data_IF_627517347141
#
_entry.id   IF_627517347141
#
_cell.length_a   1.000
_cell.length_b   1.000
_cell.length_c   1.000
_cell.angle_alpha   90.00
_cell.angle_beta   90.00
_cell.angle_gamma   90.00
#
_symmetry.space_group_name_H-M   'P 1'
#
loop_
_entity.id
_entity.type
_entity.pdbx_description
1 polymer ?
#
# COMPACT_ATOMS: atom_id res chain seq x y z
N UNK A 1 -6.25 -10.92 -7.45
CA UNK A 1 -5.93 -10.57 -6.73
C UNK A 1 -4.46 -10.64 -5.67
N UNK A 2 -3.03 -9.87 -5.90
CA UNK A 2 -1.93 -10.28 -5.70
C UNK A 2 -1.66 -9.84 -4.12
N UNK A 3 -0.88 -10.33 -3.90
CA UNK A 3 -0.31 -9.83 -2.16
C UNK A 3 1.48 -10.37 -1.99
N UNK A 4 1.75 -8.80 -2.38
CA UNK A 4 3.12 -8.99 -2.57
C UNK A 4 3.85 -9.04 -1.17
N UNK A 5 4.21 -10.04 -0.16
CA UNK A 5 4.81 -10.74 0.55
C UNK A 5 4.75 -11.88 1.60
N UNK A 6 4.84 -12.15 2.24
CA UNK A 6 4.82 -13.65 3.40
C UNK A 6 3.78 -13.28 4.10
N UNK A 7 2.83 -14.55 4.03
CA UNK A 7 1.75 -14.54 4.73
C UNK A 7 1.29 -15.37 5.88
N UNK A 8 2.82 -15.73 6.28
CA UNK A 8 3.38 -16.24 8.02
C UNK A 8 3.24 -15.45 9.27
N UNK A 9 3.82 -14.34 8.84
CA UNK A 9 3.48 -13.53 10.03
C UNK A 9 1.64 -12.59 9.88
N UNK A 10 0.85 -13.56 9.59
CA UNK A 10 -0.52 -12.57 9.18
C UNK A 10 -1.17 -13.03 10.26
N UNK A 11 -2.31 -12.76 10.74
CA UNK A 11 -3.05 -13.46 11.70
C UNK A 11 -4.08 -14.61 10.71
N UNK A 12 -4.44 -16.03 11.29
CA UNK A 12 -4.76 -16.84 10.67
C UNK A 12 -6.56 -16.52 10.15
N UNK A 13 -6.99 -15.64 11.36
CA UNK A 13 -8.66 -15.33 11.28
C UNK A 13 -8.60 -14.71 9.68
N UNK A 14 -7.56 -13.63 9.39
CA UNK A 14 -7.54 -13.06 8.40
C UNK A 14 -7.96 -13.38 7.21
N UNK A 15 -6.61 -14.40 7.23
CA UNK A 15 -6.02 -15.63 5.96
C UNK A 15 -7.22 -16.45 5.62
N UNK A 16 -8.18 -16.30 6.70
CA UNK A 16 -9.09 -17.43 6.49
C UNK A 16 -10.31 -16.84 5.96
N UNK A 17 -10.60 -15.49 6.34
CA UNK A 17 -11.87 -14.39 5.71
C UNK A 17 -11.27 -14.11 4.49
N UNK A 18 -9.79 -13.95 4.15
CA UNK A 18 -9.20 -13.64 2.61
C UNK A 18 -9.63 -15.08 1.35
N UNK A 19 -9.26 -16.26 1.89
CA UNK A 19 -9.84 -17.45 1.60
C UNK A 19 -11.27 -17.70 1.26
N UNK A 20 -11.95 -17.34 2.39
CA UNK A 20 -13.69 -17.51 2.06
C UNK A 20 -14.17 -16.39 0.91
N UNK A 21 -13.79 -15.61 0.79
CA UNK A 21 -13.66 -14.75 0.03
C UNK A 21 -13.14 -14.59 -1.27
N UNK A 22 -12.32 -14.90 -1.65
CA UNK A 22 -11.60 -14.63 -2.49
C UNK A 22 -11.21 -15.67 -3.42
N UNK A 23 -11.15 -17.08 -2.70
CA UNK A 23 -10.90 -18.62 -3.15
C UNK A 23 -9.29 -18.29 -3.80
N UNK A 24 -9.32 -19.19 -4.52
CA UNK A 24 -8.34 -18.98 -5.66
C UNK A 24 -8.30 -17.58 -6.30
N UNK A 25 -8.83 -16.64 -6.39
CA UNK A 25 -8.54 -15.20 -6.79
C UNK A 25 -7.38 -14.55 -5.73
N UNK A 26 -7.06 -14.84 -4.33
CA UNK A 26 -5.98 -14.16 -3.52
C UNK A 26 -4.34 -15.03 -4.43
N UNK A 27 -3.59 -14.41 -4.41
CA UNK A 27 -2.49 -14.87 -5.13
C UNK A 27 -1.76 -14.45 -4.15
N UNK A 28 -1.01 -14.43 -2.87
CA UNK A 28 0.21 -14.29 -2.37
C UNK A 28 1.60 -14.67 -2.70
N UNK A 29 2.19 -13.92 -2.95
CA UNK A 29 3.70 -14.44 -3.41
C UNK A 29 4.92 -13.41 -3.14
N UNK A 30 5.63 -14.50 -2.15
CA UNK A 30 6.94 -13.98 -1.99
C UNK A 30 8.33 -13.80 -2.37
N UNK A 31 8.23 -14.53 -3.84
CA UNK A 31 9.32 -14.13 -4.53
C UNK A 31 9.65 -13.20 -5.70
N UNK A 32 9.22 -12.18 -5.24
CA UNK A 32 9.60 -11.66 -6.40
C UNK A 32 10.20 -10.74 -5.99
N UNK A 33 11.89 -10.74 -6.39
CA UNK A 33 13.37 -10.48 -6.37
C UNK A 33 13.75 -9.79 -7.06
N UNK A 34 13.41 -9.66 -8.19
CA UNK A 34 13.54 -8.67 -9.34
C UNK A 34 12.86 -8.16 -9.78
N UNK A 35 13.12 -6.93 -10.94
CA UNK A 35 12.27 -5.53 -12.09
C UNK A 35 11.73 -6.32 -12.42
N UNK A 36 12.02 -7.63 -13.47
CA UNK A 36 11.11 -8.40 -14.05
C UNK A 36 10.24 -8.91 -14.00
N UNK A 37 10.48 -9.64 -12.36
CA UNK A 37 9.01 -10.60 -11.85
C UNK A 37 8.11 -9.75 -10.99
N UNK A 38 8.63 -8.48 -10.84
CA UNK A 38 8.10 -7.47 -10.61
C UNK A 38 6.54 -7.34 -11.58
N UNK A 39 7.53 -6.85 -12.65
CA UNK A 39 6.39 -6.31 -14.13
C UNK A 39 5.43 -7.32 -14.01
N UNK A 40 5.70 -8.71 -14.22
CA UNK A 40 5.26 -9.78 -14.69
C UNK A 40 4.38 -10.35 -13.45
N UNK A 41 4.41 -10.12 -11.95
CA UNK A 41 3.44 -10.46 -10.96
C UNK A 41 2.80 -9.25 -11.29
N UNK A 42 2.93 -7.84 -11.52
CA UNK A 42 2.07 -7.03 -11.82
C UNK A 42 1.26 -6.73 -12.99
N UNK A 43 1.47 -7.27 -13.94
CA UNK A 43 0.60 -7.64 -15.49
C UNK A 43 -0.11 -8.88 -14.83
N UNK A 44 0.08 -9.58 -14.22
CA UNK A 44 -0.74 -10.65 -13.94
C UNK A 44 -1.69 -10.36 -12.79
N UNK A 45 -1.60 -9.29 -12.13
CA UNK A 45 -2.51 -8.97 -10.94
C UNK A 45 -2.62 -7.35 -10.55
N UNK A 46 -2.60 -6.54 -11.20
CA UNK A 46 -2.50 -5.49 -11.61
C UNK A 46 -3.33 -4.57 -10.19
N UNK A 47 -4.27 -4.92 -9.67
CA UNK A 47 -4.91 -5.12 -8.47
C UNK A 47 -4.20 -5.93 -7.14
N UNK A 48 -3.68 -5.16 -6.31
CA UNK A 48 -3.04 -5.42 -5.10
C UNK A 48 -3.50 -5.37 -3.97
N UNK A 49 -3.32 -6.84 -2.93
CA UNK A 49 -4.23 -6.03 -1.35
C UNK A 49 -2.84 -6.23 -0.67
N UNK A 50 -3.32 -4.98 0.64
CA UNK A 50 -2.79 -4.82 1.36
C UNK A 50 -2.84 -5.10 2.91
N UNK A 51 -2.49 -5.62 3.59
CA UNK A 51 -2.29 -5.87 4.87
C UNK A 51 -1.47 -6.03 6.01
N UNK A 52 -1.58 -5.42 7.25
CA UNK A 52 -0.71 -5.07 8.39
C UNK A 52 -0.58 -6.50 9.23
N UNK A 53 1.01 -6.22 9.45
CA UNK A 53 1.14 -7.26 10.43
C UNK A 53 0.66 -7.29 11.94
N UNK A 54 -0.03 -6.27 12.77
CA UNK A 54 -0.73 -6.05 13.94
C UNK A 54 -2.24 -5.81 13.53
N UNK A 55 -2.22 -5.98 12.10
CA UNK A 55 -4.13 -6.51 12.03
C UNK A 55 -5.05 -6.96 12.99
N UNK A 56 -5.50 -6.05 14.06
CA UNK A 56 -6.54 -6.59 14.80
C UNK A 56 -7.93 -6.95 14.24
N UNK A 57 -9.04 -7.97 14.48
CA UNK A 57 -9.79 -8.12 13.53
C UNK A 57 -10.67 -8.00 14.16
N UNK A 58 -12.26 -8.03 13.33
CA UNK A 58 -13.10 -7.66 12.46
C UNK A 58 -14.64 -7.45 12.98
N UNK A 59 -15.55 -6.50 13.23
CA UNK A 59 -14.81 -5.08 12.91
C UNK A 59 -13.61 -4.45 13.83
N UNK A 60 -13.14 -3.57 13.27
CA UNK A 60 -12.17 -2.76 13.44
C UNK A 60 -12.42 -2.09 15.02
N UNK A 61 -11.16 -2.27 15.96
CA UNK A 61 -11.20 -1.32 16.96
C UNK A 61 -10.47 -0.15 16.78
N UNK A 62 -10.71 1.68 16.41
CA UNK A 62 -10.15 2.03 16.25
C UNK A 62 -8.84 2.50 17.56
N UNK A 63 -8.62 1.92 18.36
CA UNK A 63 -8.03 1.81 19.53
C UNK A 63 -6.57 0.85 18.98
N UNK A 64 -6.92 0.12 18.24
CA UNK A 64 -5.26 -1.06 18.11
C UNK A 64 -4.99 -1.11 16.87
N UNK A 65 -5.25 0.45 16.07
CA UNK A 65 -5.39 0.50 14.41
C UNK A 65 -3.74 0.36 14.26
N UNK A 66 -3.56 -0.59 13.11
CA UNK A 66 -1.82 -0.97 12.43
C UNK A 66 -1.98 0.56 11.82
N UNK A 67 -0.16 0.62 12.14
CA UNK A 67 0.43 1.95 11.08
C UNK A 67 0.73 1.26 9.55
N UNK A 68 0.38 2.25 9.10
CA UNK A 68 0.86 1.96 7.37
C UNK A 68 1.75 1.24 6.86
N UNK A 69 2.05 -0.09 6.55
CA UNK A 69 3.28 -0.77 5.83
C UNK A 69 3.68 -0.39 4.41
N UNK A 70 3.89 1.00 4.64
CA UNK A 70 4.57 2.09 3.67
C UNK A 70 5.62 1.67 2.57
N UNK A 71 6.60 0.51 3.18
CA UNK A 71 7.53 -0.18 2.79
C UNK A 71 7.04 -0.80 1.50
N UNK A 72 5.85 -1.83 1.63
CA UNK A 72 5.30 -2.83 0.56
C UNK A 72 4.44 -2.02 0.10
N UNK A 73 3.91 -0.38 -0.46
CA UNK A 73 3.08 0.15 -1.05
C UNK A 73 4.05 0.64 -1.82
N UNK A 74 5.01 1.41 -1.65
CA UNK A 74 6.21 1.91 -2.37
C UNK A 74 6.22 1.19 -3.65
N UNK A 75 7.01 0.05 -3.67
CA UNK A 75 7.47 -0.98 -5.00
C UNK A 75 6.10 -1.00 -5.52
N UNK A 76 5.09 -0.91 -5.23
CA UNK A 76 3.83 -1.54 -5.74
C UNK A 76 3.04 0.13 -6.22
N UNK A 77 3.02 1.16 -6.04
CA UNK A 77 2.48 2.20 -6.31
C UNK A 77 3.50 2.98 -7.40
N UNK A 78 4.72 3.10 -6.82
CA UNK A 78 5.77 3.08 -8.19
C UNK A 78 6.04 2.73 -9.41
N UNK A 79 5.14 0.69 -9.61
CA UNK A 79 4.99 0.43 -10.31
C UNK A 79 3.28 0.22 -10.83
N UNK A 80 2.64 1.22 -10.58
CA UNK A 80 1.39 1.50 -10.79
C UNK A 80 0.47 0.28 -10.34
N UNK A 81 0.58 -0.14 -9.42
CA UNK A 81 -0.22 -1.02 -8.72
C UNK A 81 -1.53 -0.34 -8.57
N UNK A 82 -2.58 -1.04 -7.96
CA UNK A 82 -4.31 -0.50 -7.93
C UNK A 82 -3.83 -1.04 -6.52
N UNK A 83 -3.98 -0.67 -5.71
CA UNK A 83 -4.19 -1.34 -4.23
C UNK A 83 -5.10 -1.15 -3.21
N UNK A 84 -5.37 -2.00 -2.28
CA UNK A 84 -6.38 -2.11 -1.55
C UNK A 84 -5.89 -2.32 -0.43
N UNK A 85 -6.06 -1.75 0.97
CA UNK A 85 -5.41 -1.64 2.21
C UNK A 85 -6.65 -1.92 3.04
N UNK A 86 -6.00 -3.02 3.79
CA UNK A 86 -6.81 -3.04 5.56
C UNK A 86 -6.84 -1.39 5.68
N UNK A 87 -7.98 -1.57 6.79
CA UNK A 87 -7.48 0.34 7.56
C UNK A 87 -6.72 0.03 8.45
N UNK A 88 -6.30 1.36 8.29
CA UNK A 88 -4.84 2.20 9.10
C UNK A 88 -5.82 3.17 10.12
N UNK A 89 -4.30 3.80 10.74
CA UNK A 89 -4.73 4.65 11.56
C UNK A 89 -5.29 6.08 10.69
N UNK A 90 -5.95 6.55 11.18
CA UNK A 90 -6.91 8.08 11.00
C UNK A 90 -5.75 9.09 10.00
N UNK A 91 -4.33 9.09 11.02
CA UNK A 91 -3.65 10.07 9.97
C UNK A 91 -2.97 9.41 8.95
N UNK A 92 -2.62 8.06 9.33
CA UNK A 92 -2.09 7.50 7.86
C UNK A 92 -3.03 6.94 6.83
N UNK A 93 -4.55 6.94 6.92
CA UNK A 93 -5.59 6.90 6.37
C UNK A 93 -5.44 8.55 5.72
N UNK A 94 -5.72 9.61 5.73
CA UNK A 94 -5.77 10.51 5.33
C UNK A 94 -3.81 11.10 4.43
N UNK A 95 -3.29 10.60 4.92
CA UNK A 95 -2.45 10.26 4.24
C UNK A 95 -1.84 9.67 2.75
N UNK A 96 -2.88 8.74 3.08
CA UNK A 96 -3.23 7.61 1.64
C UNK A 96 -4.32 7.73 1.01
N UNK A 97 -4.95 8.69 1.26
CA UNK A 97 -6.47 9.20 1.03
C UNK A 97 -5.93 9.58 -0.97
N UNK A 98 -7.15 8.60 -1.48
CA UNK A 98 -6.97 8.85 -3.10
C UNK A 98 -5.70 7.96 -3.83
N UNK A 99 -4.92 7.60 -3.09
CA UNK A 99 -3.46 6.48 -3.20
C UNK A 99 -3.82 5.33 -3.86
N UNK A 100 -4.50 4.88 -2.11
CA UNK A 100 -4.82 3.30 -1.29
C UNK A 100 -6.76 3.72 -1.27
N UNK A 101 -7.21 2.35 -1.52
CA UNK A 101 -8.50 2.25 -1.35
C UNK A 101 -8.45 1.24 0.02
N UNK A 102 -8.84 1.80 1.44
CA UNK A 102 -9.43 0.71 2.46
C UNK A 102 -10.47 0.44 2.39
N UNK A 103 -10.49 -1.17 2.43
CA UNK A 103 -11.62 -1.71 3.22
C UNK A 103 -11.38 -2.48 3.94
N UNK A 104 -12.85 -2.79 4.98
CA UNK A 104 -12.14 -4.14 5.91
C UNK A 104 -11.90 -5.09 5.55
N UNK A 105 -11.81 -6.11 5.87
CA UNK A 105 -11.38 -7.93 5.16
C UNK A 105 -12.55 -8.31 5.02
N UNK A 106 -13.52 -8.05 5.77
CA UNK A 106 -15.09 -8.46 5.21
C UNK A 106 -15.60 -7.98 4.14
N UNK A 107 -15.19 -6.79 3.57
CA UNK A 107 -15.46 -6.11 2.38
C UNK A 107 -14.59 -6.14 1.00
N UNK A 108 -13.75 -6.83 1.50
CA UNK A 108 -12.14 -6.88 0.51
C UNK A 108 -13.00 -7.45 -1.21
N UNK A 109 -13.85 -8.74 -0.78
CA UNK A 109 -14.74 -9.07 -2.34
C UNK A 109 -15.20 -8.13 -3.20
N UNK A 110 -15.65 -6.75 -2.37
CA UNK A 110 -16.55 -5.94 -3.01
C UNK A 110 -15.54 -4.85 -3.36
N UNK A 111 -14.72 -4.81 -2.85
CA UNK A 111 -13.83 -3.84 -2.87
C UNK A 111 -13.03 -4.24 -4.25
N UNK A 112 -12.70 -5.36 -4.62
CA UNK A 112 -12.09 -6.16 -6.05
C UNK A 112 -13.33 -6.08 -6.73
N UNK A 113 -14.48 -6.42 -6.48
CA UNK A 113 -15.46 -6.13 -7.60
C UNK A 113 -15.72 -4.91 -7.77
N UNK A 114 -15.77 -4.13 -7.33
CA UNK A 114 -15.83 -2.87 -7.41
C UNK A 114 -15.22 -1.90 -8.46
N UNK A 115 -13.64 -2.09 -8.14
CA UNK A 115 -12.43 -1.68 -8.79
C UNK A 115 -11.75 -2.46 -9.89
N UNK A 116 -12.17 -3.79 -10.10
CA UNK A 116 -11.92 -4.95 -11.40
C UNK A 116 -12.25 -3.82 -12.84
N UNK A 117 -13.41 -3.55 -13.02
CA UNK A 117 -13.66 -2.64 -14.14
C UNK A 117 -12.42 -1.63 -14.41
N UNK A 118 -12.30 -0.72 -13.33
CA UNK A 118 -11.60 0.78 -13.30
C UNK A 118 -10.77 0.49 -13.12
N UNK A 119 -9.98 -0.69 -13.24
CA UNK A 119 -8.39 -0.63 -12.47
C UNK A 119 -7.61 -0.42 -13.24
N UNK A 120 -7.57 0.28 -14.55
CA UNK A 120 -6.84 0.87 -15.55
C UNK A 120 -6.43 2.63 -15.08
N UNK A 121 -7.75 2.80 -14.11
CA UNK A 121 -8.36 4.30 -14.24
C UNK A 121 -7.46 4.38 -12.77
N UNK A 122 -7.61 3.46 -12.32
CA UNK A 122 -6.94 3.37 -10.26
C UNK A 122 -5.72 3.64 -10.75
N UNK A 123 -4.98 2.73 -11.00
CA UNK A 123 -3.52 2.68 -11.48
C UNK A 123 -2.75 3.84 -11.83
N UNK A 124 -3.46 4.48 -12.54
CA UNK A 124 -3.15 5.97 -13.08
C UNK A 124 -3.25 6.76 -11.89
N UNK A 125 -4.41 6.98 -11.73
CA UNK A 125 -4.59 8.00 -10.53
C UNK A 125 -3.86 7.74 -9.10
N UNK A 126 -3.73 6.53 -8.69
CA UNK A 126 -2.77 6.10 -7.48
C UNK A 126 -1.43 6.48 -7.76
N UNK A 127 -0.62 6.40 -9.09
CA UNK A 127 0.51 6.17 -9.57
C UNK A 127 0.71 8.26 -9.39
N UNK A 128 0.10 8.63 -9.82
CA UNK A 128 0.56 10.30 -10.18
C UNK A 128 0.06 11.19 -8.77
N UNK A 129 -1.08 10.81 -7.88
CA UNK A 129 -1.24 11.06 -6.85
C UNK A 129 -0.17 10.44 -5.55
N UNK A 130 0.52 9.47 -5.58
CA UNK A 130 1.87 8.76 -5.02
C UNK A 130 3.15 9.30 -5.05
N UNK A 131 2.97 10.06 -6.43
CA UNK A 131 4.47 10.67 -7.05
C UNK A 131 4.10 12.36 -6.61
N UNK A 132 3.28 12.74 -7.04
CA UNK A 132 2.84 14.13 -6.28
C UNK A 132 3.11 14.23 -4.66
N UNK A 133 2.83 13.40 -3.70
CA UNK A 133 2.45 13.43 -2.47
C UNK A 133 3.72 12.93 -1.81
N UNK A 134 4.74 11.88 -2.39
CA UNK A 134 5.78 11.29 -1.98
C UNK A 134 7.09 11.97 -2.85
N UNK A 135 7.19 13.26 -3.51
CA UNK A 135 7.75 13.57 -4.03
C UNK A 135 9.05 13.55 -3.32
N UNK A 136 10.45 12.80 -3.81
CA UNK A 136 11.10 13.18 -2.53
C UNK A 136 11.91 14.44 -2.09
N UNK A 137 12.28 15.10 -3.28
CA UNK A 137 12.64 16.68 -2.99
C UNK A 137 11.60 17.42 -2.08
N UNK A 138 10.51 17.17 -2.76
CA UNK A 138 9.48 17.65 -1.88
C UNK A 138 9.64 17.76 -0.15
N UNK A 139 9.66 15.71 0.24
CA UNK A 139 9.91 15.78 1.25
C UNK A 139 10.99 15.72 2.40
N UNK A 140 12.44 16.35 1.59
CA UNK A 140 13.27 16.27 2.01
C UNK A 140 13.50 18.09 2.43
N UNK A 141 12.64 18.68 2.06
CA UNK A 141 12.70 20.12 2.01
C UNK A 141 11.58 20.70 3.18
N UNK A 142 10.37 19.70 3.63
CA UNK A 142 9.84 19.61 4.33
C UNK A 142 10.20 19.26 5.74
N UNK A 143 11.11 18.35 5.84
CA UNK A 143 11.74 17.76 7.13
C UNK A 143 13.08 18.57 7.54
N UNK A 144 13.26 19.66 6.69
CA UNK A 144 14.05 20.62 7.33
C UNK A 144 15.94 20.21 7.43
N UNK A 145 15.75 18.80 6.19
CA UNK A 145 16.92 17.88 6.04
C UNK A 145 18.03 18.77 5.43
N UNK A 146 17.42 19.14 3.97
CA UNK A 146 18.15 19.84 3.46
C UNK A 146 18.94 21.40 3.83
N UNK A 147 18.54 21.83 4.91
CA UNK A 147 19.12 22.87 5.88
C UNK A 147 20.16 22.52 6.98
N UNK A 148 20.01 21.47 7.11
CA UNK A 148 20.61 20.95 8.35
C UNK A 148 21.75 20.04 7.75
N UNK A 149 21.92 19.21 6.44
CA UNK A 149 22.86 18.98 5.29
C UNK A 149 24.09 19.94 4.60
N UNK A 150 23.60 21.20 4.12
CA UNK A 150 24.08 22.50 4.00
C UNK A 150 25.47 22.67 5.39
N UNK A 151 26.62 22.61 5.30
CA UNK A 151 27.32 23.10 5.72
C UNK A 151 27.13 24.97 5.53
N UNK A 152 27.16 25.25 7.17
CA UNK A 152 26.80 26.66 7.32
C UNK A 152 27.64 27.68 6.48
N UNK A 153 26.83 28.40 5.71
CA UNK A 153 27.90 29.01 4.46
C UNK A 153 28.63 29.79 5.38
N UNK A 154 29.90 30.14 5.20
CA UNK A 154 30.44 31.19 6.19
C UNK A 154 30.30 32.76 5.78
N UNK A 155 29.27 32.77 6.29
CA UNK A 155 29.66 34.64 6.24
C UNK A 155 30.68 35.04 6.71
N UNK A 156 31.90 34.81 6.36
CA UNK A 156 32.70 35.52 6.23
C UNK A 156 32.59 36.50 5.70
N UNK A 157 31.87 37.76 6.85
CA UNK A 157 32.06 39.22 6.44
C UNK A 157 33.57 40.31 7.11
#
# INVERSE_FOLDING_TARGET
VGFMGSTHLRPSNVLDTLADQLGSRFQPNRTVWSDEALRQYLEAFPLQFNMHQKQTCCPHDESEVAAMEAFRLAPLLTNKACVISTPVAEKDKLMWEGIVHFAEVSETKQAVESLAPQVDRCQVEAFQLFKSRFDPERLLRASGFLDTWWPPSDKSG
#
